data_IF_885507578233
#
_entry.id   IF_885507578233
#
_cell.length_a   1.000
_cell.length_b   1.000
_cell.length_c   1.000
_cell.angle_alpha   90.00
_cell.angle_beta   90.00
_cell.angle_gamma   90.00
#
_symmetry.space_group_name_H-M   'P 1'
#
loop_
_entity.id
_entity.type
_entity.pdbx_description
1 polymer ?
#
# COMPACT_ATOMS: atom_id res chain seq x y z
N UNK A 1 -0.67 -6.44 -11.00
CA UNK A 1 -0.54 -6.69 -9.34
C UNK A 1 -0.28 -7.99 -9.54
N UNK A 2 -0.12 -9.31 -8.41
CA UNK A 2 -0.37 -10.22 -8.40
C UNK A 2 -0.68 -11.03 -6.63
N UNK A 3 -0.97 -11.90 -6.47
CA UNK A 3 -1.45 -12.62 -5.30
C UNK A 3 -0.42 -13.25 -5.06
N UNK A 4 -0.06 -14.16 -3.75
CA UNK A 4 0.48 -14.99 -3.49
C UNK A 4 0.15 -16.34 -4.24
N UNK A 5 -0.77 -16.20 -4.33
CA UNK A 5 -1.22 -17.82 -4.73
C UNK A 5 -1.23 -17.36 -6.77
N UNK A 6 -0.43 -16.38 -7.04
CA UNK A 6 0.01 -16.22 -8.38
C UNK A 6 -0.95 -15.91 -9.62
N UNK A 7 -2.38 -15.08 -8.72
CA UNK A 7 -3.42 -14.40 -9.68
C UNK A 7 -3.03 -13.03 -10.00
N UNK A 8 -3.17 -12.66 -10.91
CA UNK A 8 -2.53 -11.82 -11.81
C UNK A 8 -3.74 -10.61 -12.14
N UNK A 9 -3.51 -9.67 -11.44
CA UNK A 9 -4.58 -8.29 -11.93
C UNK A 9 -3.53 -7.52 -13.13
N UNK A 10 -4.29 -7.07 -14.27
CA UNK A 10 -3.99 -6.59 -15.28
C UNK A 10 -4.95 -5.57 -15.45
N UNK A 11 -4.55 -3.95 -15.36
CA UNK A 11 -5.07 -2.68 -15.40
C UNK A 11 -4.57 -1.83 -15.80
N UNK A 12 -5.16 -0.69 -16.16
CA UNK A 12 -4.44 0.86 -16.69
C UNK A 12 -4.92 1.58 -15.45
N UNK A 13 -4.31 2.77 -15.17
CA UNK A 13 -4.31 3.38 -14.57
C UNK A 13 -3.99 4.81 -14.85
N UNK A 14 -3.73 6.18 -14.35
CA UNK A 14 -3.05 7.41 -14.58
C UNK A 14 -2.61 7.46 -13.36
N UNK A 15 -2.58 7.04 -12.19
CA UNK A 15 -1.98 6.86 -10.80
C UNK A 15 -1.27 5.73 -10.25
N UNK A 16 -0.44 5.22 -10.25
CA UNK A 16 -0.31 3.73 -9.85
C UNK A 16 -0.59 3.75 -8.79
N UNK A 17 0.33 4.65 -7.89
CA UNK A 17 0.85 4.67 -6.45
C UNK A 17 -0.84 4.45 -5.46
N UNK A 18 -1.76 5.50 -5.92
CA UNK A 18 -3.05 5.23 -5.80
C UNK A 18 -3.45 4.00 -5.51
N UNK A 19 -3.97 3.46 -6.75
CA UNK A 19 -4.01 2.12 -7.34
C UNK A 19 -3.58 0.84 -6.41
N UNK A 20 -2.79 0.98 -6.11
CA UNK A 20 -1.74 -0.04 -5.54
C UNK A 20 -2.44 0.15 -3.76
N UNK A 21 -2.53 1.17 -3.35
CA UNK A 21 -2.87 1.57 -2.00
C UNK A 21 -4.32 1.11 -2.09
N UNK A 22 -4.97 1.26 -2.81
CA UNK A 22 -6.33 0.90 -2.90
C UNK A 22 -6.60 -0.43 -3.09
N UNK A 23 -5.38 -1.62 -3.46
CA UNK A 23 -5.58 -2.83 -3.20
C UNK A 23 -4.91 -3.00 -2.13
N UNK A 24 -4.11 -2.79 -1.65
CA UNK A 24 -3.34 -3.08 -0.26
C UNK A 24 -4.47 -2.47 0.86
N UNK A 25 -4.67 -1.34 0.66
CA UNK A 25 -5.78 -1.21 2.07
C UNK A 25 -7.24 -1.78 2.24
N UNK A 26 -7.97 -2.09 0.91
CA UNK A 26 -8.91 -3.10 1.16
C UNK A 26 -10.07 -1.92 1.26
N UNK A 27 -10.41 -0.87 1.28
CA UNK A 27 -10.86 0.49 1.55
C UNK A 27 -12.76 -0.54 1.59
N UNK A 28 -12.75 -1.30 0.16
CA UNK A 28 -14.25 -1.80 0.15
C UNK A 28 -13.64 -3.21 0.37
N UNK A 29 -14.99 -3.66 0.73
CA UNK A 29 -14.90 -5.13 0.92
C UNK A 29 -15.86 -6.32 -0.43
N UNK A 30 -14.54 -6.92 -1.10
CA UNK A 30 -15.39 -7.63 -2.41
C UNK A 30 -13.80 -8.33 -2.97
N UNK A 31 -13.61 -8.12 -3.82
CA UNK A 31 -12.91 -8.80 -4.90
C UNK A 31 -10.92 -8.65 -4.32
N UNK A 32 -10.74 -7.67 -4.34
CA UNK A 32 -9.58 -7.25 -3.78
C UNK A 32 -9.62 -8.21 -2.42
N UNK A 33 -10.01 -8.22 -1.67
CA UNK A 33 -10.36 -9.24 -0.84
C UNK A 33 -9.81 -10.27 -0.64
N UNK A 34 -10.89 -10.78 -1.34
CA UNK A 34 -11.32 -12.14 -1.34
C UNK A 34 -9.75 -12.67 -2.48
N UNK A 35 -9.48 -12.33 -3.45
CA UNK A 35 -7.90 -12.84 -4.06
C UNK A 35 -6.70 -12.45 -3.26
N UNK A 36 -6.58 -11.50 -2.53
CA UNK A 36 -5.83 -10.91 -1.43
C UNK A 36 -4.20 -9.84 -2.54
N UNK A 37 -4.74 -9.30 -3.94
CA UNK A 37 -3.87 -8.77 -4.87
C UNK A 37 -3.26 -7.78 -4.34
N UNK A 38 -2.26 -7.50 -3.89
CA UNK A 38 -2.11 -6.38 -2.75
C UNK A 38 -0.58 -6.03 -2.92
N UNK A 39 0.22 -6.67 -4.42
CA UNK A 39 1.87 -6.67 -4.63
C UNK A 39 1.80 -6.37 -5.79
N UNK A 40 2.39 -5.04 -6.19
CA UNK A 40 2.92 -4.44 -7.64
C UNK A 40 3.97 -5.64 -8.06
N UNK A 41 3.99 -6.69 -9.11
CA UNK A 41 4.96 -7.36 -9.25
C UNK A 41 5.75 -6.72 -10.96
N UNK A 42 4.87 -5.82 -11.29
CA UNK A 42 5.10 -5.75 -12.71
C UNK A 42 3.93 -4.02 -13.30
N UNK A 43 4.71 -3.12 -13.89
CA UNK A 43 4.17 -2.07 -14.27
C UNK A 43 5.23 -1.99 -15.88
N UNK A 44 4.28 -0.91 -16.71
CA UNK A 44 4.62 -0.31 -17.65
C UNK A 44 4.27 1.28 -17.89
N UNK A 45 5.43 2.23 -18.46
CA UNK A 45 5.13 3.46 -18.09
C UNK A 45 4.41 3.79 -19.86
N UNK A 46 3.58 4.33 -20.44
CA UNK A 46 3.24 4.44 -21.70
C UNK A 46 2.97 6.31 -21.68
N UNK A 47 3.54 6.84 -22.86
CA UNK A 47 3.74 8.47 -22.87
C UNK A 47 2.21 8.74 -23.30
N UNK A 48 1.10 8.10 -24.23
CA UNK A 48 -0.45 8.28 -24.08
C UNK A 48 -1.01 7.20 -24.21
N UNK A 49 -2.12 7.82 -23.25
CA UNK A 49 -3.03 7.09 -22.86
C UNK A 49 -3.89 6.02 -24.07
N UNK A 50 -3.89 5.95 -24.94
CA UNK A 50 -4.36 5.33 -26.21
C UNK A 50 -3.18 3.73 -25.91
N UNK A 51 -1.76 4.22 -26.12
CA UNK A 51 -0.59 3.44 -26.27
C UNK A 51 -1.16 2.12 -24.86
N UNK A 52 -1.07 2.85 -24.20
CA UNK A 52 -1.28 2.26 -22.46
C UNK A 52 -2.74 1.11 -22.69
N UNK A 53 -3.96 1.51 -23.70
CA UNK A 53 -4.98 0.77 -23.59
C UNK A 53 -5.08 0.14 -24.07
N UNK A 54 -4.01 -0.21 -25.28
CA UNK A 54 -3.99 -0.80 -26.50
C UNK A 54 -2.64 -2.02 -26.13
N UNK A 55 -1.78 -1.72 -25.24
CA UNK A 55 -1.14 -2.71 -24.32
C UNK A 55 -1.95 -3.25 -23.51
N UNK A 56 -2.78 -2.66 -22.64
CA UNK A 56 -3.61 -3.56 -21.55
C UNK A 56 -4.01 -4.81 -22.43
N UNK A 57 -5.36 -3.67 -23.15
CA UNK A 57 -5.96 -5.22 -24.21
C UNK A 57 -5.60 -6.42 -24.93
N UNK A 58 -3.74 -5.99 -25.09
CA UNK A 58 -2.82 -6.74 -25.67
C UNK A 58 -2.44 -7.75 -24.86
N UNK A 59 -2.22 -7.14 -23.14
CA UNK A 59 -1.76 -8.58 -22.37
C UNK A 59 -2.71 -9.15 -21.93
N UNK A 60 -4.66 -8.43 -21.63
CA UNK A 60 -5.30 -9.42 -20.95
C UNK A 60 -5.34 -10.74 -22.08
N UNK A 61 -5.28 -10.58 -23.63
CA UNK A 61 -5.51 -11.63 -24.76
C UNK A 61 -4.26 -12.53 -24.52
N UNK A 62 -2.81 -12.48 -23.61
CA UNK A 62 -1.94 -13.18 -23.30
C UNK A 62 -2.18 -14.65 -23.23
N UNK A 63 -1.74 -15.67 -23.14
CA UNK A 63 -2.10 -17.00 -22.33
C UNK A 63 -1.06 -16.55 -20.71
N UNK A 64 -1.58 -17.39 -20.17
CA UNK A 64 -0.47 -16.83 -18.75
C UNK A 64 0.57 -16.99 -18.80
N UNK A 65 1.10 -18.51 -19.38
CA UNK A 65 2.87 -18.17 -19.69
C UNK A 65 3.13 -17.20 -20.13
N UNK A 66 2.98 -16.43 -20.98
CA UNK A 66 3.37 -14.92 -21.51
C UNK A 66 3.28 -14.06 -20.89
N UNK A 67 2.40 -14.17 -19.61
CA UNK A 67 2.29 -13.32 -18.19
C UNK A 67 3.52 -13.40 -17.40
N UNK A 68 3.51 -14.74 -17.49
CA UNK A 68 4.52 -15.02 -16.33
C UNK A 68 5.55 -14.75 -16.87
N UNK A 69 5.98 -14.49 -18.17
CA UNK A 69 7.79 -14.66 -18.74
C UNK A 69 7.61 -13.10 -18.59
N UNK A 70 6.75 -12.40 -19.13
CA UNK A 70 6.93 -10.95 -19.27
C UNK A 70 7.05 -10.50 -17.67
N UNK A 71 6.34 -11.10 -16.27
CA UNK A 71 6.89 -10.68 -15.24
C UNK A 71 8.24 -10.90 -14.44
N UNK A 72 8.49 -12.21 -15.03
CA UNK A 72 9.69 -12.77 -14.64
C UNK A 72 11.16 -12.24 -15.40
N UNK A 73 10.66 -11.90 -16.34
CA UNK A 73 11.72 -10.72 -17.19
C UNK A 73 12.18 -9.36 -16.50
N UNK A 74 11.13 -8.89 -16.08
CA UNK A 74 11.42 -7.46 -15.65
C UNK A 74 11.68 -7.71 -13.98
N UNK A 75 11.03 -8.63 -13.16
CA UNK A 75 11.18 -9.38 -11.78
C UNK A 75 10.86 -10.68 -11.21
N UNK A 76 12.49 -11.12 -12.09
CA UNK A 76 12.30 -12.89 -11.68
C UNK A 76 11.89 -12.85 -9.93
N UNK A 77 12.61 -12.04 -9.57
CA UNK A 77 12.23 -12.09 -7.50
C UNK A 77 10.56 -11.70 -7.67
N UNK A 78 9.53 -11.65 -8.30
CA UNK A 78 8.65 -11.19 -7.81
C UNK A 78 8.16 -10.32 -6.89
N UNK A 79 9.23 -9.44 -6.35
CA UNK A 79 9.29 -8.33 -5.49
C UNK A 79 8.35 -7.47 -5.30
N UNK A 80 8.18 -6.65 -4.30
CA UNK A 80 7.01 -5.44 -4.62
C UNK A 80 7.53 -4.20 -5.01
N UNK A 81 7.29 -3.71 -5.89
CA UNK A 81 8.12 -2.82 -6.66
C UNK A 81 7.55 -1.42 -6.05
N UNK A 82 6.31 -1.69 -5.29
CA UNK A 82 5.37 -0.68 -4.89
C UNK A 82 6.80 0.17 -3.48
N UNK A 83 7.68 -0.64 -2.92
CA UNK A 83 8.52 -0.12 -1.99
C UNK A 83 9.45 0.83 -2.90
N UNK A 84 10.09 0.28 -3.93
CA UNK A 84 10.72 1.05 -4.82
C UNK A 84 10.18 2.62 -5.35
N UNK A 85 8.96 2.46 -5.51
CA UNK A 85 8.26 3.60 -6.35
C UNK A 85 8.21 4.36 -5.24
N UNK A 86 7.97 4.15 -4.20
CA UNK A 86 7.80 4.68 -2.45
C UNK A 86 8.89 5.09 -2.21
N UNK A 87 9.84 5.50 -2.83
CA UNK A 87 11.37 5.55 -1.94
C UNK A 87 11.48 4.94 -0.61
N UNK A 88 10.60 4.22 -0.47
CA UNK A 88 10.89 3.27 0.93
C UNK A 88 11.76 2.54 1.30
N UNK A 89 12.67 2.26 0.51
CA UNK A 89 14.28 2.20 0.64
C UNK A 89 14.28 2.10 2.16
N UNK A 90 14.51 0.65 2.98
CA UNK A 90 14.39 0.65 4.35
C UNK A 90 16.15 0.76 4.30
N UNK A 91 16.27 2.28 4.74
CA UNK A 91 17.82 2.31 5.35
C UNK A 91 17.60 1.77 6.71
N UNK A 92 18.36 0.52 6.79
CA UNK A 92 19.63 0.02 7.73
C UNK A 92 19.20 -0.32 9.11
N UNK A 93 18.92 -1.50 9.25
CA UNK A 93 19.82 -2.29 10.61
C UNK A 93 19.35 -2.09 12.15
N UNK A 94 18.87 -2.62 12.58
CA UNK A 94 19.07 -2.87 14.49
C UNK A 94 20.69 -2.85 14.27
N UNK A 95 21.39 -1.62 14.62
CA UNK A 95 22.38 -1.07 15.59
C UNK A 95 22.16 0.23 15.45
N UNK A 96 21.83 0.53 17.29
CA UNK A 96 22.69 1.76 17.85
C UNK A 96 21.66 2.43 18.88
N UNK A 97 21.10 1.74 19.89
CA UNK A 97 20.90 1.80 21.06
C UNK A 97 22.05 2.68 21.58
N UNK A 98 22.65 3.71 21.80
CA UNK A 98 22.79 4.88 23.01
C UNK A 98 22.85 6.00 22.87
N UNK A 99 22.04 6.90 23.57
CA UNK A 99 22.50 8.60 24.47
C UNK A 99 22.68 9.31 23.82
N UNK A 100 21.98 10.08 23.56
CA UNK A 100 21.92 11.49 24.06
C UNK A 100 20.33 12.16 24.47
N UNK A 101 20.24 12.26 25.84
CA UNK A 101 19.60 13.27 26.75
C UNK A 101 18.03 14.03 26.02
N UNK A 102 17.17 13.91 26.87
CA UNK A 102 16.24 14.78 27.16
C UNK A 102 16.58 15.93 27.48
N UNK A 103 15.99 17.32 27.26
CA UNK A 103 15.55 18.44 27.67
C UNK A 103 14.37 18.92 27.19
N UNK A 104 13.21 19.04 28.47
CA UNK A 104 12.28 19.71 28.60
C UNK A 104 11.15 19.86 28.31
N UNK A 105 10.22 19.12 28.09
CA UNK A 105 8.32 19.56 28.06
C UNK A 105 8.44 20.75 29.04
N UNK A 106 7.86 21.71 27.94
CA UNK A 106 6.82 23.09 28.71
C UNK A 106 5.46 22.11 29.20
N UNK A 107 5.31 21.53 30.62
CA UNK A 107 4.27 21.36 31.21
C UNK A 107 3.40 22.67 30.95
N UNK A 108 2.34 22.34 30.42
CA UNK A 108 0.63 23.67 30.37
C UNK A 108 -0.12 22.76 31.63
N UNK A 109 -0.65 23.86 32.86
CA UNK A 109 -1.21 23.21 34.15
C UNK A 109 -2.28 22.89 33.67
N UNK A 110 -2.62 21.08 34.05
CA UNK A 110 -3.71 21.11 34.93
C UNK A 110 -5.12 21.82 35.13
N UNK A 111 -6.14 22.41 34.33
CA UNK A 111 -7.58 22.87 35.31
C UNK A 111 -8.04 21.57 35.55
N UNK A 112 -8.09 21.64 37.15
CA UNK A 112 -9.07 20.54 37.30
C UNK A 112 -10.65 21.52 37.73
N UNK A 113 -11.65 21.24 37.04
CA UNK A 113 -12.91 21.40 37.16
C UNK A 113 -13.21 20.60 38.11
N UNK A 114 -13.37 20.16 39.33
CA UNK A 114 -14.60 19.75 39.96
C UNK A 114 -15.60 20.61 40.58
N UNK A 115 -16.87 20.37 40.08
CA UNK A 115 -17.61 19.86 40.98
C UNK A 115 -18.69 18.67 40.86
N UNK A 116 -18.78 18.50 42.36
CA UNK A 116 -19.62 17.78 43.35
C UNK A 116 -20.66 17.94 43.49
N UNK A 117 -22.01 17.16 43.35
CA UNK A 117 -22.80 16.91 44.19
C UNK A 117 -24.55 17.56 44.41
N UNK A 118 -25.20 17.04 43.67
CA UNK A 118 -26.22 16.55 44.71
C UNK A 118 -28.23 15.69 44.01
N UNK A 119 -28.07 14.74 43.87
CA UNK A 119 -28.86 13.79 44.22
C UNK A 119 -30.21 14.76 44.08
N UNK A 120 -31.17 14.10 43.59
CA UNK A 120 -32.12 13.34 44.54
C UNK A 120 -33.22 12.88 43.74
N UNK A 121 -34.12 11.36 44.37
CA UNK A 121 -34.75 10.51 43.79
C UNK A 121 -36.50 11.23 43.82
N UNK A 122 -37.23 10.41 43.12
CA UNK A 122 -38.57 10.31 43.20
C UNK A 122 -39.01 10.69 42.28
N UNK A 123 -40.16 9.99 41.55
CA UNK A 123 -40.82 9.30 42.15
C UNK A 123 -41.80 8.08 40.66
#
# INVERSE_FOLDING_TARGET
MASISRVLYVGVTNDLVRRVWEHKEKPVSGFTEKYNVDRLVYYEVADAVLTAIAREKQIKGYRREKKLALIDAMNPEWKDLYLDLTGISSRQSTKQIEQTKVPDSPQLPTVISTRHKKRQCSF
#
